data_IF_491855802401
#
_entry.id   IF_491855802401
#
_cell.length_a   1.000
_cell.length_b   1.000
_cell.length_c   1.000
_cell.angle_alpha   90.00
_cell.angle_beta   90.00
_cell.angle_gamma   90.00
#
_symmetry.space_group_name_H-M   'P 1'
#
loop_
_entity.id
_entity.type
_entity.pdbx_description
1 polymer ?
#
# COMPACT_ATOMS: atom_id res chain seq x y z
N UNK A 1 35.27 5.31 17.87
CA UNK A 1 33.46 4.28 16.90
C UNK A 1 34.26 3.63 15.44
N UNK A 2 33.80 2.53 15.67
CA UNK A 2 34.68 1.63 14.62
C UNK A 2 34.67 1.82 13.09
N UNK A 3 33.03 2.29 12.72
CA UNK A 3 32.00 1.97 11.70
C UNK A 3 31.50 3.77 11.86
N UNK A 4 32.19 4.02 10.42
CA UNK A 4 31.39 5.48 9.49
C UNK A 4 29.54 5.34 9.60
N UNK A 5 29.22 7.00 10.30
CA UNK A 5 27.86 7.22 10.33
C UNK A 5 27.25 6.53 8.80
N UNK A 6 27.77 6.60 7.73
CA UNK A 6 26.96 6.50 6.67
C UNK A 6 26.67 4.78 6.99
N UNK A 7 27.98 4.16 7.43
CA UNK A 7 27.31 2.68 7.65
C UNK A 7 25.80 2.12 8.29
N UNK A 8 25.96 3.00 9.51
CA UNK A 8 25.28 2.94 10.34
C UNK A 8 23.50 3.13 10.25
N UNK A 9 23.30 4.17 9.84
CA UNK A 9 22.58 4.86 9.08
C UNK A 9 21.95 3.70 7.74
N UNK A 10 23.10 3.13 7.00
CA UNK A 10 22.56 1.98 6.43
C UNK A 10 21.82 0.99 6.92
N UNK A 11 22.42 -0.09 7.84
CA UNK A 11 21.94 -1.25 8.61
C UNK A 11 20.83 -0.42 9.28
N UNK A 12 20.33 0.87 9.23
CA UNK A 12 19.00 1.21 10.29
C UNK A 12 18.13 0.90 9.32
N UNK A 13 18.14 1.55 8.18
CA UNK A 13 17.25 1.84 6.45
C UNK A 13 17.30 -0.15 6.83
N UNK A 14 18.21 -0.93 6.17
CA UNK A 14 17.97 -2.16 6.14
C UNK A 14 17.38 -3.51 6.85
N UNK A 15 17.54 -2.92 8.09
CA UNK A 15 17.07 -3.87 9.37
C UNK A 15 16.11 -3.34 10.18
N UNK A 16 15.49 -2.03 10.19
CA UNK A 16 14.49 -1.46 10.71
C UNK A 16 14.77 -1.17 12.32
N UNK A 17 16.78 -1.15 12.47
CA UNK A 17 16.99 -1.51 13.82
C UNK A 17 17.13 0.29 14.12
N UNK A 18 16.96 0.93 15.59
CA UNK A 18 17.21 2.29 15.73
C UNK A 18 18.60 2.69 15.75
N UNK A 19 18.82 3.70 16.17
CA UNK A 19 20.62 3.95 16.21
C UNK A 19 21.47 3.64 17.09
N UNK A 20 20.95 3.17 18.55
CA UNK A 20 21.33 2.46 19.75
C UNK A 20 21.81 1.14 19.24
N UNK A 21 20.17 0.30 18.88
CA UNK A 21 20.83 -1.35 18.24
C UNK A 21 21.86 -1.32 17.53
N UNK A 22 22.06 -0.64 16.32
CA UNK A 22 23.13 -0.83 15.16
C UNK A 22 24.46 -0.58 16.14
N UNK A 23 24.86 1.03 17.17
CA UNK A 23 25.65 0.82 17.74
C UNK A 23 25.85 -0.44 18.41
N UNK A 24 25.13 -0.77 19.66
CA UNK A 24 25.62 -2.16 20.58
C UNK A 24 25.62 -3.43 19.67
N UNK A 25 25.04 -3.55 18.64
CA UNK A 25 24.96 -4.88 17.51
C UNK A 25 25.98 -4.72 16.72
N UNK A 26 27.02 -3.55 16.15
CA UNK A 26 27.84 -3.23 15.65
C UNK A 26 29.64 -3.81 16.45
N UNK A 27 29.28 -3.09 17.57
CA UNK A 27 30.12 -3.10 18.65
C UNK A 27 30.51 -4.70 19.15
N UNK A 28 29.14 -5.04 19.28
CA UNK A 28 29.07 -7.01 19.39
C UNK A 28 29.80 -7.73 18.71
N UNK A 29 29.49 -7.14 17.12
CA UNK A 29 29.71 -7.71 16.10
C UNK A 29 31.34 -7.89 16.35
N UNK A 30 32.18 -7.12 16.63
CA UNK A 30 33.60 -6.57 16.41
C UNK A 30 34.02 -7.65 17.57
N UNK A 31 33.41 -7.93 18.98
CA UNK A 31 34.12 -8.41 20.06
C UNK A 31 33.72 -9.89 19.84
N UNK A 32 32.78 -10.43 18.99
CA UNK A 32 32.13 -11.63 18.60
C UNK A 32 31.09 -11.90 20.18
N UNK A 33 31.57 -12.14 21.42
CA UNK A 33 31.25 -11.69 22.97
C UNK A 33 31.42 -10.96 23.59
N UNK A 34 30.34 -10.61 24.48
CA UNK A 34 30.95 -9.32 25.43
C UNK A 34 29.82 -9.27 26.54
N UNK A 35 29.87 -8.67 27.26
CA UNK A 35 29.03 -8.40 28.46
C UNK A 35 28.22 -6.90 28.51
N UNK A 36 27.08 -6.19 28.88
CA UNK A 36 26.74 -5.91 28.84
C UNK A 36 27.18 -4.01 29.04
N UNK A 37 28.24 -4.57 30.26
CA UNK A 37 29.21 -3.10 30.26
C UNK A 37 30.15 -2.46 29.45
N UNK A 38 31.01 -3.90 29.11
CA UNK A 38 31.88 -3.82 27.87
C UNK A 38 31.41 -3.17 26.91
N UNK A 39 29.94 -3.53 26.31
CA UNK A 39 29.13 -2.75 25.04
C UNK A 39 29.00 -1.39 25.30
N UNK A 40 28.30 -0.98 26.45
CA UNK A 40 28.11 0.05 26.53
C UNK A 40 29.22 0.80 26.38
N UNK A 41 30.40 0.52 26.90
CA UNK A 41 31.52 1.47 27.08
C UNK A 41 32.24 1.91 25.21
N UNK A 42 31.72 0.22 24.66
CA UNK A 42 32.70 0.06 23.19
C UNK A 42 31.29 1.16 22.18
N UNK A 43 30.25 1.34 22.69
CA UNK A 43 29.07 1.53 21.55
C UNK A 43 28.66 2.91 21.83
N UNK A 44 29.09 3.68 23.13
CA UNK A 44 28.98 4.58 23.43
C UNK A 44 27.41 4.88 23.58
N UNK A 45 26.92 3.76 24.47
CA UNK A 45 25.74 3.68 24.83
C UNK A 45 25.50 4.04 26.10
N UNK A 46 24.35 4.39 26.82
CA UNK A 46 24.32 4.46 28.42
C UNK A 46 23.65 3.05 29.11
N UNK A 47 25.33 2.92 29.73
CA UNK A 47 24.32 1.11 30.38
C UNK A 47 23.22 1.25 31.00
N UNK A 48 22.15 2.05 31.48
CA UNK A 48 20.81 1.24 31.74
C UNK A 48 20.56 1.43 30.55
N UNK A 49 20.09 2.09 29.07
CA UNK A 49 19.70 1.50 28.15
C UNK A 49 20.56 0.05 27.22
N UNK A 50 21.77 -0.18 27.16
CA UNK A 50 22.20 -1.03 26.82
C UNK A 50 21.68 -2.40 27.38
N UNK A 51 21.28 -2.36 28.54
CA UNK A 51 20.64 -3.99 28.51
C UNK A 51 18.97 -4.12 27.46
N UNK A 52 18.08 -2.84 27.58
CA UNK A 52 17.09 -2.85 27.15
C UNK A 52 17.28 -3.48 25.29
N UNK A 53 18.40 -2.72 25.08
CA UNK A 53 18.54 -2.64 23.71
C UNK A 53 19.45 -4.24 23.75
N UNK A 54 19.68 -4.54 24.03
CA UNK A 54 20.30 -5.89 24.03
C UNK A 54 19.10 -7.20 24.14
N UNK A 55 18.19 -6.88 24.93
CA UNK A 55 16.80 -8.16 24.84
C UNK A 55 16.23 -7.34 23.80
N UNK A 56 16.18 -6.05 23.44
CA UNK A 56 15.28 -5.76 21.89
C UNK A 56 16.30 -6.70 20.76
N UNK A 57 17.80 -6.66 20.46
CA UNK A 57 18.39 -7.50 19.71
C UNK A 57 18.35 -8.89 19.72
N UNK A 58 18.18 -9.79 21.24
CA UNK A 58 17.52 -11.07 21.23
C UNK A 58 16.60 -10.85 20.75
N UNK A 59 15.17 -10.40 20.91
CA UNK A 59 14.19 -10.60 20.69
C UNK A 59 13.81 -10.64 19.10
N UNK A 60 14.49 -9.73 18.03
CA UNK A 60 14.52 -9.39 17.16
C UNK A 60 15.53 -10.71 16.37
N UNK A 61 16.52 -11.64 16.86
CA UNK A 61 17.48 -12.41 16.45
C UNK A 61 19.04 -11.76 16.34
N UNK A 62 18.78 -10.79 16.15
CA UNK A 62 20.46 -10.43 16.32
C UNK A 62 21.81 -10.92 16.70
N UNK A 63 21.47 -11.37 18.32
CA UNK A 63 22.24 -12.16 19.41
C UNK A 63 21.73 -13.14 20.12
N UNK A 64 22.61 -13.52 20.50
CA UNK A 64 22.28 -14.28 21.42
C UNK A 64 22.75 -14.12 23.05
N UNK A 65 22.08 -14.79 24.17
CA UNK A 65 21.97 -14.32 25.24
C UNK A 65 22.25 -15.47 25.93
N UNK A 66 23.64 -15.70 26.20
CA UNK A 66 24.58 -16.71 27.13
C UNK A 66 23.85 -16.49 28.52
N UNK A 67 23.60 -17.08 29.24
CA UNK A 67 23.03 -17.54 30.89
C UNK A 67 24.42 -17.66 31.45
N UNK A 68 24.87 -16.91 32.20
CA UNK A 68 26.16 -17.11 33.23
C UNK A 68 26.44 -15.71 34.14
N UNK A 69 27.30 -15.72 34.90
CA UNK A 69 27.86 -14.39 35.59
C UNK A 69 29.14 -14.44 35.25
N UNK A 70 29.48 -13.20 34.57
CA UNK A 70 27.87 -12.47 34.10
C UNK A 70 27.69 -12.78 33.09
N UNK A 71 26.26 -12.32 32.94
CA UNK A 71 25.40 -13.25 31.34
C UNK A 71 26.79 -12.25 30.35
N UNK A 72 26.58 -12.95 29.17
CA UNK A 72 27.33 -12.60 27.95
C UNK A 72 26.37 -12.40 26.84
N UNK A 73 26.45 -11.88 25.70
CA UNK A 73 26.11 -11.87 24.72
C UNK A 73 26.62 -11.98 23.62
N UNK A 74 25.77 -12.50 22.94
CA UNK A 74 26.85 -13.56 21.63
C UNK A 74 26.27 -12.85 20.48
N UNK A 75 27.37 -12.50 19.33
CA UNK A 75 27.04 -12.10 18.26
C UNK A 75 26.50 -13.34 17.00
N UNK A 76 25.88 -13.24 15.99
CA UNK A 76 25.63 -13.89 15.15
C UNK A 76 26.16 -13.78 14.13
N UNK A 77 26.90 -14.67 13.34
CA UNK A 77 27.13 -14.08 11.67
C UNK A 77 26.21 -13.57 10.77
N UNK A 78 26.56 -12.45 10.43
CA UNK A 78 25.95 -11.84 9.50
C UNK A 78 24.47 -12.37 8.37
N UNK A 79 25.15 -13.36 7.78
CA UNK A 79 23.80 -13.98 7.17
C UNK A 79 22.98 -14.72 8.08
N UNK A 80 22.87 -15.30 8.94
CA UNK A 80 22.20 -15.95 10.00
C UNK A 80 21.55 -15.02 10.50
N UNK A 81 22.22 -13.74 11.06
CA UNK A 81 21.03 -12.77 11.26
C UNK A 81 19.85 -12.60 9.89
N UNK A 82 20.05 -12.73 8.91
CA UNK A 82 19.84 -12.27 7.70
C UNK A 82 18.51 -13.10 7.41
N UNK A 83 19.02 -14.42 7.67
CA UNK A 83 18.02 -15.55 7.52
C UNK A 83 16.79 -15.59 8.67
N UNK A 84 17.23 -15.28 9.89
CA UNK A 84 16.13 -15.08 10.98
C UNK A 84 15.47 -13.76 11.09
N UNK A 85 16.20 -12.71 10.96
CA UNK A 85 14.99 -11.51 10.44
C UNK A 85 14.23 -11.62 9.27
N UNK A 86 14.27 -12.29 8.68
CA UNK A 86 13.29 -12.71 7.08
C UNK A 86 12.49 -13.43 7.78
N UNK A 87 13.00 -13.98 8.48
CA UNK A 87 11.40 -15.14 8.98
C UNK A 87 11.09 -14.83 10.36
N UNK A 88 11.55 -14.23 11.17
CA UNK A 88 10.88 -13.02 11.87
C UNK A 88 10.08 -12.45 11.59
N UNK A 89 9.92 -11.54 10.41
CA UNK A 89 9.39 -10.70 9.71
C UNK A 89 8.00 -11.17 8.81
N UNK A 90 8.39 -12.71 8.51
CA UNK A 90 7.49 -13.25 7.78
C UNK A 90 6.42 -13.91 8.67
N UNK A 91 6.91 -14.58 10.01
CA UNK A 91 5.51 -15.01 11.03
C UNK A 91 5.04 -13.89 11.23
N UNK A 92 6.06 -12.52 11.92
CA UNK A 92 5.09 -11.54 12.22
C UNK A 92 3.85 -10.96 11.83
N UNK A 93 3.82 -10.95 10.04
CA UNK A 93 3.26 -10.48 9.09
C UNK A 93 1.48 -11.49 8.89
N UNK A 94 2.38 -13.21 9.37
CA UNK A 94 1.36 -14.08 9.21
C UNK A 94 0.23 -13.55 10.04
N UNK A 95 0.73 -13.71 11.58
CA UNK A 95 0.24 -13.58 13.17
C UNK A 95 -1.07 -12.14 12.45
N UNK A 96 -0.27 -11.34 12.30
CA UNK A 96 -1.42 -10.00 12.18
C UNK A 96 -2.26 -10.40 10.75
N UNK A 97 -2.10 -10.60 10.12
CA UNK A 97 -2.88 -11.10 8.72
C UNK A 97 -4.24 -11.45 9.37
N UNK A 98 -3.35 -12.87 10.43
CA UNK A 98 -4.43 -14.13 10.53
C UNK A 98 -5.30 -13.18 11.90
N UNK A 99 -4.88 -12.18 12.78
CA UNK A 99 -5.77 -11.33 13.44
C UNK A 99 -6.53 -10.51 13.02
N UNK A 100 -6.01 -9.72 11.64
CA UNK A 100 -7.02 -9.01 10.82
C UNK A 100 -8.09 -9.77 10.28
N UNK A 101 -7.57 -10.89 9.61
CA UNK A 101 -9.37 -12.02 9.32
C UNK A 101 -10.42 -12.27 11.00
N UNK A 102 -9.81 -12.16 11.50
CA UNK A 102 -10.21 -12.82 12.86
C UNK A 102 -11.48 -11.66 13.21
N UNK A 103 -10.45 -10.01 12.74
CA UNK A 103 -11.43 -9.14 13.52
C UNK A 103 -12.85 -8.58 12.72
N UNK A 104 -12.75 -9.33 11.51
CA UNK A 104 -14.00 -9.32 10.00
C UNK A 104 -15.57 -10.17 10.90
N UNK A 105 -15.16 -10.80 11.61
CA UNK A 105 -16.53 -11.36 12.53
C UNK A 105 -16.59 -11.12 14.05
N UNK A 106 -15.77 -10.01 14.40
CA UNK A 106 -15.41 -9.76 15.76
C UNK A 106 -16.38 -8.28 16.36
N UNK A 107 -16.85 -8.65 17.44
CA UNK A 107 -17.80 -7.51 17.95
C UNK A 107 -16.79 -5.94 17.92
N UNK A 108 -15.52 -5.92 17.66
CA UNK A 108 -14.99 -4.70 17.35
C UNK A 108 -15.39 -3.73 16.18
N UNK A 109 -15.50 -4.60 15.09
CA UNK A 109 -16.23 -4.37 14.01
C UNK A 109 -17.42 -3.96 13.78
N UNK A 110 -18.19 -4.71 14.46
CA UNK A 110 -19.85 -4.23 14.94
C UNK A 110 -19.56 -2.90 15.43
N UNK A 111 -19.08 -2.55 16.69
CA UNK A 111 -18.62 -1.33 17.53
C UNK A 111 -17.93 -0.44 16.17
N UNK A 112 -17.47 -0.29 15.84
CA UNK A 112 -16.84 0.49 14.61
C UNK A 112 -17.62 1.01 13.47
N UNK A 113 -18.45 -0.06 12.85
CA UNK A 113 -20.06 -0.01 12.49
C UNK A 113 -21.11 1.09 12.56
N UNK A 114 -21.10 0.51 14.07
CA UNK A 114 -22.27 1.42 14.73
C UNK A 114 -21.85 2.88 14.63
N UNK A 115 -20.35 3.12 15.34
CA UNK A 115 -19.95 4.70 15.18
C UNK A 115 -19.66 5.15 13.82
N UNK A 116 -19.27 4.27 12.82
CA UNK A 116 -19.64 5.01 11.65
C UNK A 116 -20.88 5.07 11.21
N UNK A 117 -21.55 4.56 11.40
CA UNK A 117 -22.87 4.71 10.89
C UNK A 117 -23.88 5.88 11.99
N UNK A 118 -23.68 5.81 13.15
CA UNK A 118 -23.85 6.84 13.87
C UNK A 118 -23.46 8.35 13.69
N UNK A 119 -22.08 8.16 12.46
CA UNK A 119 -21.63 9.59 12.26
C UNK A 119 -22.14 9.89 11.10
N UNK A 120 -22.56 8.71 10.41
CA UNK A 120 -23.16 9.23 8.66
C UNK A 120 -24.29 10.30 8.92
N UNK A 121 -25.05 10.26 10.25
CA UNK A 121 -26.59 10.44 10.15
C UNK A 121 -26.66 12.17 10.44
N UNK A 122 -25.28 12.99 10.31
CA UNK A 122 -25.36 14.15 10.03
C UNK A 122 -24.35 14.24 8.96
N UNK A 123 -24.60 14.03 7.48
CA UNK A 123 -23.89 14.18 6.37
C UNK A 123 -24.49 15.80 6.02
N UNK A 124 -23.01 16.47 6.11
CA UNK A 124 -23.52 18.26 5.70
C UNK A 124 -23.19 17.34 3.77
N UNK A 125 -23.58 18.60 3.12
CA UNK A 125 -22.97 18.19 1.83
C UNK A 125 -21.47 18.71 1.57
N UNK A 126 -20.58 19.02 2.77
CA UNK A 126 -19.49 18.77 2.25
C UNK A 126 -18.84 17.53 2.27
N UNK A 127 -19.78 16.43 2.79
CA UNK A 127 -19.44 15.18 3.36
C UNK A 127 -19.54 14.56 1.77
N UNK A 128 -19.97 14.81 0.76
CA UNK A 128 -20.78 14.32 -0.63
C UNK A 128 -18.93 14.52 -1.40
N UNK A 129 -18.25 14.92 -0.88
CA UNK A 129 -16.26 14.61 -1.45
C UNK A 129 -15.74 15.02 -0.50
N UNK A 130 -14.54 14.05 -1.24
CA UNK A 130 -13.28 14.86 -0.47
C UNK A 130 -12.00 14.45 -1.85
N UNK A 131 -10.92 15.00 -0.98
CA UNK A 131 -9.68 14.49 -1.79
C UNK A 131 -8.52 13.89 -1.31
N UNK A 132 -8.20 12.97 -2.18
CA UNK A 132 -6.74 12.21 -2.18
C UNK A 132 -5.54 12.21 -2.69
N UNK A 133 -4.13 11.90 -1.37
CA UNK A 133 -3.18 12.68 -2.34
C UNK A 133 -2.30 11.67 -2.24
N UNK A 134 -1.36 11.19 -3.14
CA UNK A 134 -0.36 10.15 -3.22
C UNK A 134 -1.16 9.21 -4.24
N UNK A 135 -0.61 8.26 -5.36
CA UNK A 135 -1.23 7.58 -6.19
C UNK A 135 -1.51 6.16 -5.31
N UNK A 136 -0.83 5.91 -4.55
CA UNK A 136 -1.25 4.14 -3.56
C UNK A 136 -2.56 4.43 -3.02
N UNK A 137 -2.94 5.63 -2.49
CA UNK A 137 -4.13 6.21 -1.93
C UNK A 137 -5.25 6.20 -2.89
N UNK A 138 -4.85 6.54 -3.84
CA UNK A 138 -5.96 6.95 -4.92
C UNK A 138 -6.25 5.87 -5.67
N UNK A 139 -5.15 4.35 -5.61
CA UNK A 139 -5.53 3.16 -6.00
C UNK A 139 -5.97 1.89 -4.74
N UNK A 140 -6.05 2.49 -3.83
CA UNK A 140 -6.67 1.80 -2.40
C UNK A 140 -8.22 2.16 -2.50
N UNK A 141 -8.18 3.65 -3.01
CA UNK A 141 -9.71 4.10 -2.82
C UNK A 141 -10.37 3.13 -4.10
N UNK A 142 -9.66 3.09 -4.96
CA UNK A 142 -10.10 3.13 -6.57
C UNK A 142 -10.67 1.58 -6.18
N UNK A 143 -10.02 0.77 -5.67
CA UNK A 143 -10.11 -0.76 -5.55
C UNK A 143 -11.27 -0.76 -4.21
N UNK A 144 -11.57 -0.02 -3.45
CA UNK A 144 -12.46 0.04 -2.58
C UNK A 144 -13.76 -0.09 -2.94
N UNK A 145 -13.73 1.27 -3.94
CA UNK A 145 -15.55 1.59 -4.95
C UNK A 145 -15.77 0.98 -5.93
N UNK A 146 -14.48 -0.07 -6.76
CA UNK A 146 -14.67 -1.21 -7.75
C UNK A 146 -15.33 -2.16 -6.98
N UNK A 147 -14.49 -2.90 -5.77
CA UNK A 147 -15.26 -3.72 -4.90
C UNK A 147 -16.51 -3.18 -4.58
N UNK A 148 -17.42 -2.18 -4.03
CA UNK A 148 -18.59 -1.94 -3.52
C UNK A 148 -19.78 -1.91 -5.02
N UNK A 149 -19.15 -1.68 -6.13
CA UNK A 149 -19.97 -1.79 -7.76
C UNK A 149 -20.96 -2.75 -7.45
N UNK A 150 -21.94 -2.88 -7.87
CA UNK A 150 -23.35 -3.10 -7.82
C UNK A 150 -23.56 -3.70 -9.27
N UNK A 151 -23.74 -2.73 -10.07
CA UNK A 151 -23.99 -2.55 -11.67
C UNK A 151 -23.09 -2.65 -12.66
N UNK A 152 -22.77 -0.96 -12.85
CA UNK A 152 -21.42 -0.79 -13.71
C UNK A 152 -20.39 -0.13 -13.68
N UNK A 153 -19.32 -0.25 -14.04
CA UNK A 153 -17.77 0.39 -14.02
C UNK A 153 -17.95 0.85 -15.20
N UNK A 154 -17.28 2.16 -15.25
CA UNK A 154 -16.90 3.09 -16.41
C UNK A 154 -15.77 3.89 -16.09
N UNK A 155 -14.57 2.98 -16.75
CA UNK A 155 -13.00 4.06 -16.27
C UNK A 155 -12.60 4.57 -17.81
N UNK A 156 -12.09 5.91 -17.59
CA UNK A 156 -11.14 6.97 -18.41
C UNK A 156 -9.88 6.99 -18.09
N UNK A 157 -8.93 6.55 -18.72
CA UNK A 157 -7.44 6.74 -18.38
C UNK A 157 -6.69 6.98 -19.49
N UNK A 158 -5.40 7.50 -18.56
CA UNK A 158 -4.14 7.35 -20.06
C UNK A 158 -3.97 6.26 -20.48
N UNK A 159 -2.81 6.91 -21.13
CA UNK A 159 -2.03 5.11 -21.79
C UNK A 159 -1.58 4.72 -20.86
N UNK A 160 -0.67 5.34 -20.03
CA UNK A 160 0.36 4.76 -19.07
C UNK A 160 -0.46 4.10 -17.25
N UNK A 161 -1.48 5.29 -17.29
CA UNK A 161 -2.52 4.65 -16.66
C UNK A 161 -3.49 3.51 -16.66
N UNK A 162 -3.22 3.29 -17.95
CA UNK A 162 -4.10 1.36 -18.09
C UNK A 162 -3.71 0.67 -17.63
N UNK A 163 -2.01 0.43 -18.22
CA UNK A 163 -1.02 -0.53 -17.41
C UNK A 163 -1.13 -0.63 -16.09
N UNK A 164 -0.62 0.73 -15.21
CA UNK A 164 -1.05 0.60 -13.92
C UNK A 164 -2.05 -0.08 -13.18
N UNK A 165 -3.18 0.51 -14.31
CA UNK A 165 -4.56 0.03 -13.32
C UNK A 165 -4.97 -1.21 -13.15
N UNK A 166 -4.30 -2.05 -14.39
CA UNK A 166 -4.19 -3.23 -14.67
C UNK A 166 -3.78 -4.08 -13.90
N UNK A 167 -2.25 -3.85 -13.31
CA UNK A 167 -1.16 -4.17 -12.34
C UNK A 167 -2.03 -4.06 -10.95
N UNK A 168 -3.10 -3.30 -10.40
CA UNK A 168 -3.42 -3.07 -9.29
C UNK A 168 -4.99 -3.34 -9.63
N UNK A 169 -6.15 -3.39 -10.03
CA UNK A 169 -6.95 -3.44 -9.84
C UNK A 169 -7.62 -4.90 -10.64
N UNK A 170 -6.78 -5.59 -11.33
CA UNK A 170 -7.30 -6.84 -12.10
C UNK A 170 -8.33 -7.63 -11.38
N UNK A 171 -7.42 -8.24 -10.12
CA UNK A 171 -8.20 -9.09 -9.08
C UNK A 171 -9.72 -8.89 -9.04
N UNK A 172 -9.86 -7.19 -8.70
CA UNK A 172 -11.05 -6.62 -8.32
C UNK A 172 -12.29 -6.33 -9.50
N UNK A 173 -11.76 -6.16 -11.08
CA UNK A 173 -12.38 -6.21 -11.84
C UNK A 173 -12.68 -7.76 -12.43
N UNK A 174 -11.85 -8.64 -12.04
CA UNK A 174 -12.62 -9.77 -12.25
C UNK A 174 -13.27 -10.73 -11.48
N UNK A 175 -13.57 -10.04 -10.23
CA UNK A 175 -14.36 -10.39 -9.39
C UNK A 175 -15.63 -9.76 -9.79
N UNK A 176 -15.90 -8.64 -10.11
CA UNK A 176 -16.97 -7.54 -10.67
C UNK A 176 -17.19 -8.44 -11.67
N UNK A 177 -16.86 -8.82 -12.99
CA UNK A 177 -17.36 -9.36 -14.21
C UNK A 177 -18.05 -10.95 -13.92
N UNK A 178 -17.34 -11.44 -13.02
CA UNK A 178 -18.10 -12.94 -11.99
C UNK A 178 -19.13 -12.69 -11.71
N UNK A 179 -19.42 -11.64 -10.84
CA UNK A 179 -20.77 -10.91 -10.45
C UNK A 179 -21.52 -10.31 -11.77
N UNK A 180 -21.45 -10.32 -12.32
CA UNK A 180 -21.98 -9.94 -14.01
C UNK A 180 -21.95 -8.60 -14.12
N UNK A 181 -21.08 -7.52 -13.46
CA UNK A 181 -21.38 -6.01 -13.49
C UNK A 181 -20.37 -5.92 -14.60
N UNK A 182 -21.40 -4.36 -15.12
CA UNK A 182 -20.90 -4.31 -16.78
C UNK A 182 -19.39 -3.41 -16.36
N UNK A 183 -18.35 -3.76 -17.05
CA UNK A 183 -17.01 -3.05 -17.00
C UNK A 183 -16.96 -2.06 -18.31
N UNK A 184 -16.72 -1.14 -18.34
CA UNK A 184 -16.57 -0.20 -19.55
C UNK A 184 -14.72 0.54 -18.80
N UNK A 185 -14.06 0.37 -20.32
CA UNK A 185 -12.78 1.05 -20.08
C UNK A 185 -12.42 1.76 -21.70
N UNK A 186 -11.87 3.02 -21.33
CA UNK A 186 -11.47 3.94 -22.14
C UNK A 186 -9.95 4.58 -22.27
N UNK A 187 -9.10 4.48 -22.92
CA UNK A 187 -7.68 4.67 -23.11
C UNK A 187 -7.24 5.00 -24.21
N UNK A 188 -6.13 5.70 -24.34
CA UNK A 188 -5.20 5.65 -25.80
C UNK A 188 -4.85 4.40 -26.17
N UNK A 189 -4.92 3.62 -26.82
CA UNK A 189 -4.72 2.38 -27.48
C UNK A 189 -3.04 2.94 -28.49
N UNK A 190 -1.48 2.05 -27.86
CA UNK A 190 -0.89 2.07 -29.03
C UNK A 190 -0.37 0.67 -28.66
N UNK A 191 0.87 0.61 -29.93
CA UNK A 191 1.77 -0.39 -29.74
C UNK A 191 2.42 -0.78 -28.47
N UNK A 192 2.47 -0.15 -27.14
CA UNK A 192 3.22 0.17 -26.13
C UNK A 192 1.83 -0.94 -24.89
N UNK A 193 1.20 -0.24 -24.81
CA UNK A 193 -0.30 -0.89 -23.91
C UNK A 193 -1.02 -1.84 -24.66
N UNK A 194 -1.12 -2.15 -26.05
CA UNK A 194 -2.42 -2.93 -26.80
C UNK A 194 -2.25 -4.36 -26.21
N UNK A 195 -1.51 -4.88 -25.77
CA UNK A 195 -1.24 -6.04 -24.93
C UNK A 195 -2.06 -5.67 -23.66
N UNK A 196 -1.90 -5.11 -22.98
CA UNK A 196 -2.47 -4.60 -21.69
C UNK A 196 -3.81 -4.69 -22.12
N UNK A 197 -4.36 -4.07 -22.81
CA UNK A 197 -5.66 -3.47 -23.51
C UNK A 197 -6.47 -5.13 -24.35
N UNK A 198 -5.30 -5.97 -24.50
CA UNK A 198 -6.51 -7.18 -24.78
C UNK A 198 -6.39 -7.68 -23.50
N UNK A 199 -5.66 -8.04 -22.99
CA UNK A 199 -5.62 -8.69 -21.40
C UNK A 199 -7.11 -8.28 -20.78
N UNK A 200 -7.13 -7.06 -20.85
CA UNK A 200 -8.35 -6.28 -20.37
C UNK A 200 -10.03 -6.38 -20.78
N UNK A 201 -9.75 -7.16 -22.38
CA UNK A 201 -10.98 -7.68 -22.98
C UNK A 201 -11.85 -8.58 -22.16
N UNK A 202 -10.51 -9.76 -21.43
CA UNK A 202 -11.74 -10.63 -20.95
C UNK A 202 -12.65 -10.40 -19.81
N UNK A 203 -12.42 -8.85 -18.97
CA UNK A 203 -13.07 -8.64 -17.85
C UNK A 203 -13.89 -7.53 -18.36
N UNK A 204 -14.16 -6.99 -19.25
CA UNK A 204 -13.98 -5.04 -19.41
C UNK A 204 -14.27 -5.41 -21.06
N UNK A 205 -15.63 -4.51 -21.69
CA UNK A 205 -15.26 -3.98 -22.61
C UNK A 205 -14.73 -2.47 -23.10
N UNK A 206 -13.43 -2.49 -23.82
CA UNK A 206 -12.15 -1.82 -24.23
C UNK A 206 -12.54 -0.94 -24.84
N UNK A 207 -12.54 0.15 -25.21
CA UNK A 207 -12.05 1.15 -26.51
C UNK A 207 -11.38 1.54 -26.74
N UNK A 208 -11.06 2.58 -27.49
CA UNK A 208 -9.63 3.67 -28.10
C UNK A 208 -10.26 4.72 -27.91
N UNK A 209 -9.74 5.62 -27.01
CA UNK A 209 -10.22 6.96 -26.65
C UNK A 209 -8.87 8.08 -26.95
N UNK A 210 -8.82 8.39 -28.21
CA UNK A 210 -7.72 9.20 -29.06
C UNK A 210 -7.91 10.58 -28.90
N UNK A 211 -8.71 11.29 -28.44
CA UNK A 211 -8.52 12.88 -28.28
C UNK A 211 -8.67 13.05 -27.41
N UNK A 212 -9.45 12.58 -25.80
CA UNK A 212 -9.83 13.36 -24.58
C UNK A 212 -8.64 12.61 -23.78
N UNK A 213 -8.54 13.90 -22.54
CA UNK A 213 -7.59 13.43 -21.81
C UNK A 213 -8.42 14.03 -20.49
N UNK A 214 -8.37 12.64 -19.79
CA UNK A 214 -9.45 12.55 -19.19
C UNK A 214 -8.67 11.39 -17.55
N UNK A 215 -8.73 11.74 -17.02
CA UNK A 215 -8.96 10.45 -15.78
C UNK A 215 -9.86 10.50 -14.95
N UNK A 216 -11.13 9.76 -14.41
CA UNK A 216 -11.88 9.16 -14.00
C UNK A 216 -12.55 7.90 -14.06
N UNK A 217 -13.01 7.70 -12.93
CA UNK A 217 -13.81 6.33 -13.10
C UNK A 217 -15.48 6.59 -12.05
N UNK A 218 -16.47 5.92 -12.59
CA UNK A 218 -18.22 6.17 -12.52
C UNK A 218 -18.33 4.96 -11.78
N UNK A 219 -18.56 4.77 -10.86
CA UNK A 219 -19.04 3.02 -10.23
C UNK A 219 -20.84 3.68 -10.35
N UNK A 220 -21.64 2.52 -10.61
CA UNK A 220 -22.79 2.56 -10.55
C UNK A 220 -24.00 4.15 -10.94
N UNK A 221 -23.45 4.88 -11.36
CA UNK A 221 -24.15 6.04 -11.95
C UNK A 221 -24.10 6.98 -10.25
N UNK A 222 -23.43 6.75 -9.34
CA UNK A 222 -23.74 7.31 -8.02
C UNK A 222 -21.93 7.40 -7.93
N UNK A 223 -21.07 7.10 -8.33
CA UNK A 223 -19.99 7.38 -7.05
C UNK A 223 -18.82 7.74 -8.33
N UNK A 224 -18.12 8.96 -8.46
CA UNK A 224 -17.35 9.22 -9.34
C UNK A 224 -15.52 9.36 -8.56
N UNK A 225 -14.96 9.17 -8.79
CA UNK A 225 -13.19 9.54 -8.69
C UNK A 225 -13.10 10.36 -9.76
N UNK A 226 -12.24 11.56 -10.05
CA UNK A 226 -11.13 12.65 -10.72
C UNK A 226 -10.08 12.44 -10.16
N UNK A 227 -8.95 12.10 -11.29
CA UNK A 227 -7.44 12.62 -10.89
C UNK A 227 -7.09 13.70 -11.78
N UNK A 228 -7.12 14.95 -10.94
CA UNK A 228 -6.65 15.89 -11.23
C UNK A 228 -5.39 16.71 -12.00
N UNK A 229 -4.22 15.62 -11.62
CA UNK A 229 -3.12 15.94 -12.55
C UNK A 229 -2.78 15.02 -13.76
N UNK A 230 -1.98 15.27 -14.83
CA UNK A 230 -1.88 14.41 -15.66
C UNK A 230 -0.25 13.90 -15.03
N UNK A 231 -0.71 12.41 -15.29
CA UNK A 231 0.20 11.48 -14.55
C UNK A 231 1.45 10.93 -15.37
N UNK A 232 1.86 11.84 -16.28
CA UNK A 232 2.94 11.83 -16.79
C UNK A 232 3.89 12.98 -16.45
N UNK A 233 3.68 14.52 -15.77
CA UNK A 233 3.92 15.77 -15.64
C UNK A 233 4.26 15.39 -14.02
N UNK A 234 3.90 14.62 -13.59
CA UNK A 234 3.57 15.00 -12.10
C UNK A 234 4.18 13.39 -10.90
N UNK A 235 5.24 13.38 -9.97
CA UNK A 235 5.60 12.42 -8.95
C UNK A 235 4.13 11.75 -8.53
N UNK A 236 4.56 10.29 -8.28
CA UNK A 236 3.33 9.78 -7.51
C UNK A 236 3.03 10.25 -6.48
N UNK A 237 3.89 10.72 -5.20
CA UNK A 237 3.36 11.39 -4.31
C UNK A 237 2.42 12.28 -4.76
N UNK A 238 2.62 13.06 -5.71
CA UNK A 238 2.03 14.46 -5.98
C UNK A 238 0.33 14.20 -6.22
N UNK A 239 0.48 12.99 -6.99
CA UNK A 239 -0.60 12.47 -7.87
C UNK A 239 -2.08 12.69 -6.70
N UNK A 240 -3.18 13.83 -7.32
CA UNK A 240 -4.21 14.46 -6.58
C UNK A 240 -5.59 13.86 -7.16
N UNK A 241 -6.53 12.75 -6.11
CA UNK A 241 -7.56 12.74 -6.81
C UNK A 241 -8.73 13.45 -6.23
N UNK A 242 -9.88 13.74 -6.53
CA UNK A 242 -11.79 13.99 -5.38
C UNK A 242 -12.20 13.54 -6.07
N UNK A 243 -12.54 12.27 -5.00
CA UNK A 243 -14.27 11.85 -4.87
C UNK A 243 -15.50 12.30 -4.57
N UNK A 244 -16.10 12.21 -5.35
CA UNK A 244 -17.73 12.74 -5.55
C UNK A 244 -18.71 11.21 -5.15
N UNK A 245 -19.62 11.49 -4.53
CA UNK A 245 -20.49 10.42 -3.62
C UNK A 245 -22.10 11.73 -4.02
N UNK A 246 -22.52 11.63 -5.42
CA UNK A 246 -23.91 12.02 -5.62
C UNK A 246 -24.56 11.41 -7.00
N UNK A 247 -25.58 11.11 -7.32
CA UNK A 247 -26.25 10.12 -8.15
C UNK A 247 -26.55 11.66 -9.18
N UNK A 248 -26.51 12.76 -8.70
CA UNK A 248 -26.84 14.08 -9.84
C UNK A 248 -25.46 13.97 -10.71
N UNK A 249 -24.14 13.97 -10.36
CA UNK A 249 -23.23 14.73 -10.78
C UNK A 249 -22.67 13.44 -11.24
N UNK A 250 -22.77 12.38 -10.76
CA UNK A 250 -21.83 10.84 -11.58
C UNK A 250 -22.99 10.23 -12.74
N UNK A 251 -24.66 10.39 -12.87
CA UNK A 251 -25.49 10.26 -13.55
C UNK A 251 -24.99 11.65 -15.30
N UNK A 252 -24.68 12.67 -14.99
CA UNK A 252 -24.52 13.77 -15.63
C UNK A 252 -23.52 13.17 -16.48
N UNK A 253 -21.92 12.82 -15.65
CA UNK A 253 -20.69 12.37 -16.27
C UNK A 253 -20.84 11.16 -16.84
N UNK A 254 -21.65 10.31 -16.31
CA UNK A 254 -22.12 8.85 -17.38
C UNK A 254 -22.79 9.25 -18.54
N UNK A 255 -23.71 9.98 -18.49
CA UNK A 255 -24.62 10.57 -19.36
C UNK A 255 -23.50 11.33 -21.00
N UNK A 256 -22.60 11.88 -20.52
CA UNK A 256 -21.65 12.64 -21.32
C UNK A 256 -20.97 11.58 -22.18
N UNK A 257 -20.46 11.08 -20.76
CA UNK A 257 -19.53 9.65 -21.39
C UNK A 257 -20.16 8.56 -22.29
N UNK A 258 -21.65 8.22 -22.45
CA UNK A 258 -22.36 7.46 -23.13
C UNK A 258 -22.30 8.14 -25.09
N UNK A 259 -22.25 9.79 -24.70
CA UNK A 259 -22.17 10.04 -26.12
C UNK A 259 -20.73 9.98 -26.66
N UNK A 260 -20.15 10.19 -25.92
CA UNK A 260 -18.68 9.75 -26.40
C UNK A 260 -18.68 8.27 -26.74
N UNK A 261 -18.91 7.85 -25.89
CA UNK A 261 -18.63 6.21 -26.29
C UNK A 261 -18.72 5.55 -27.67
N UNK A 262 -20.10 6.06 -28.01
CA UNK A 262 -20.44 5.82 -29.36
C UNK A 262 -19.81 5.40 -30.63
N UNK A 263 -18.59 6.90 -30.36
CA UNK A 263 -18.22 6.96 -31.87
C UNK A 263 -16.65 6.24 -31.30
N UNK A 264 -16.67 5.89 -29.71
CA UNK A 264 -14.77 5.29 -29.36
C UNK A 264 -15.21 3.64 -30.81
N UNK A 265 -13.69 2.96 -31.09
CA UNK A 265 -13.53 2.11 -31.36
C UNK A 265 -13.02 0.93 -30.51
N UNK A 266 -13.65 -0.42 -31.01
CA UNK A 266 -13.43 -1.47 -29.99
C UNK A 266 -11.70 -1.72 -30.21
N UNK A 267 -11.15 -1.87 -29.29
CA UNK A 267 -9.86 -2.09 -29.70
C UNK A 267 -10.16 -3.36 -30.06
N UNK A 268 -9.22 -3.85 -30.94
CA UNK A 268 -8.78 -5.03 -31.77
C UNK A 268 -8.26 -6.43 -31.50
#
# INVERSE_FOLDING_TARGET
MIVKDEFLSRLRKIFGLNLYEVKVWTALLSRGTSTAGELSSISDVPRSRTYDILESLDKKGFIVMKLGKPIKFVALKPEEVVERVKRNLMKDAQERTKRLETLKEDEVISELNTLFTQGIKFVEPSDLSGSLKGRQNLYNHLDMMIRSAENSITIVTTNEGLTRKVEALMPSLEKCKRRGIKIRIAAPIDNNNLKVARELKKVAEVRNLDKMRARFIVIDSNQVMFMLLDDKKFHPNYDTGVWINTEFFAQALEQLFDLAWKDLKPVK
#
